data_IF_352697691627
#
_entry.id   IF_352697691627
#
_cell.length_a   1.000
_cell.length_b   1.000
_cell.length_c   1.000
_cell.angle_alpha   90.00
_cell.angle_beta   90.00
_cell.angle_gamma   90.00
#
_symmetry.space_group_name_H-M   'P 1'
#
loop_
_entity.id
_entity.type
_entity.pdbx_description
1 polymer ?
#
# COMPACT_ATOMS: atom_id res chain seq x y z
N UNK A 1 14.76 56.64 71.39
CA UNK A 1 13.36 56.56 70.27
C UNK A 1 14.40 56.24 69.20
N UNK A 2 13.81 55.08 68.33
CA UNK A 2 14.87 54.33 67.22
C UNK A 2 13.74 54.74 66.35
N UNK A 3 14.45 54.83 65.33
CA UNK A 3 13.42 54.69 63.80
C UNK A 3 13.98 53.60 63.15
N UNK A 4 13.03 53.16 62.18
CA UNK A 4 13.50 52.21 61.36
C UNK A 4 13.88 51.87 59.95
N UNK A 5 14.75 51.60 59.27
CA UNK A 5 15.07 51.63 57.75
C UNK A 5 14.49 50.89 56.93
N UNK A 6 14.46 51.50 55.83
CA UNK A 6 13.59 50.84 55.36
C UNK A 6 14.08 50.28 54.13
N UNK A 7 14.10 48.84 53.39
CA UNK A 7 14.58 48.00 52.57
C UNK A 7 13.88 48.08 51.40
N UNK A 8 14.91 48.64 50.00
CA UNK A 8 14.53 48.01 48.97
C UNK A 8 14.33 46.90 48.45
N UNK A 9 13.33 46.64 47.84
CA UNK A 9 13.18 45.55 47.00
C UNK A 9 13.40 45.52 45.74
N UNK A 10 14.36 45.03 44.46
CA UNK A 10 14.36 44.83 43.41
C UNK A 10 13.16 43.69 42.82
N UNK A 11 12.83 44.17 41.50
CA UNK A 11 11.81 43.32 41.07
C UNK A 11 12.75 42.35 39.99
N UNK A 12 12.08 40.64 40.03
CA UNK A 12 12.93 40.14 38.87
C UNK A 12 12.02 39.81 37.89
N UNK A 13 12.73 40.25 36.84
CA UNK A 13 11.38 39.78 35.42
C UNK A 13 12.12 38.73 34.74
N UNK A 14 11.01 37.76 34.66
CA UNK A 14 11.32 36.19 34.02
C UNK A 14 11.03 36.98 32.51
N UNK A 15 12.02 36.17 31.94
CA UNK A 15 11.73 36.32 30.63
C UNK A 15 11.49 34.66 30.27
N UNK A 16 10.19 34.96 29.30
CA UNK A 16 9.24 33.76 28.59
C UNK A 16 9.92 33.16 27.75
N UNK A 17 10.79 31.94 27.32
CA UNK A 17 10.78 31.66 26.27
C UNK A 17 9.22 31.33 25.48
N UNK A 18 8.93 31.85 24.88
CA UNK A 18 7.72 31.23 23.81
C UNK A 18 8.52 29.69 22.86
N UNK A 19 7.83 28.53 22.87
CA UNK A 19 8.00 27.77 22.04
C UNK A 19 7.77 27.95 20.65
N UNK A 20 8.23 28.15 19.36
CA UNK A 20 7.68 27.92 18.27
C UNK A 20 6.92 26.89 18.17
N UNK A 21 5.68 26.37 17.87
CA UNK A 21 4.96 24.75 17.56
C UNK A 21 5.66 25.06 15.74
N UNK A 22 6.32 23.99 15.21
CA UNK A 22 6.74 24.15 13.99
C UNK A 22 4.89 23.76 13.28
N UNK A 23 4.31 24.36 12.21
CA UNK A 23 3.39 24.27 11.62
C UNK A 23 3.07 22.89 10.75
N UNK A 24 2.33 22.09 11.68
CA UNK A 24 1.80 20.89 11.57
C UNK A 24 1.75 20.23 9.76
N UNK A 25 2.22 19.09 9.78
CA UNK A 25 2.15 18.91 8.20
C UNK A 25 1.04 18.27 7.74
N UNK A 26 0.12 19.00 6.82
CA UNK A 26 -1.22 18.73 6.43
C UNK A 26 -1.41 16.89 6.29
N UNK A 27 -2.69 16.86 7.10
CA UNK A 27 -2.45 14.76 7.12
C UNK A 27 -2.36 14.29 5.56
N UNK A 28 -1.78 13.37 4.84
CA UNK A 28 -1.99 13.06 3.98
C UNK A 28 -3.70 12.90 3.29
N UNK A 29 -3.88 13.56 2.22
CA UNK A 29 -5.60 13.20 1.90
C UNK A 29 -6.05 11.75 1.91
N UNK A 30 -7.38 11.40 2.46
CA UNK A 30 -7.84 10.26 2.93
C UNK A 30 -7.90 10.08 2.04
N UNK A 31 -7.04 7.90 2.13
CA UNK A 31 -6.85 7.53 0.52
C UNK A 31 -7.79 7.32 -0.17
N UNK A 32 -8.27 7.63 -1.49
CA UNK A 32 -9.72 7.13 -1.99
C UNK A 32 -10.01 5.65 -2.11
N UNK A 33 -11.30 5.58 -1.70
CA UNK A 33 -11.66 4.20 -1.75
C UNK A 33 -12.08 3.94 -3.37
N UNK A 34 -11.44 2.60 -4.00
CA UNK A 34 -11.64 1.87 -5.11
C UNK A 34 -12.31 1.26 -5.25
N UNK A 35 -13.40 0.82 -6.36
CA UNK A 35 -13.61 -0.46 -6.85
C UNK A 35 -13.48 -0.64 -8.31
N UNK A 36 -13.71 -1.99 -8.35
CA UNK A 36 -14.34 -2.28 -10.23
C UNK A 36 -14.74 -3.44 -10.39
N UNK A 37 -15.06 -3.74 -11.27
CA UNK A 37 -15.96 -4.94 -11.96
C UNK A 37 -15.22 -5.45 -13.32
N UNK A 38 -14.92 -6.67 -13.61
CA UNK A 38 -14.80 -7.16 -14.97
C UNK A 38 -15.94 -7.24 -16.10
N UNK A 39 -17.31 -7.72 -15.68
CA UNK A 39 -18.46 -7.62 -17.12
C UNK A 39 -19.82 -7.07 -16.50
N UNK A 40 -19.89 -6.07 -17.27
CA UNK A 40 -19.27 -5.27 -18.31
C UNK A 40 -17.92 -4.37 -17.47
N UNK A 41 -16.82 -4.63 -17.96
CA UNK A 41 -15.76 -3.39 -16.87
C UNK A 41 -16.13 -1.90 -16.93
N UNK A 42 -15.65 -1.85 -15.15
CA UNK A 42 -16.07 -0.83 -14.45
C UNK A 42 -15.22 -0.53 -13.75
N UNK A 43 -14.91 1.14 -13.24
CA UNK A 43 -14.36 1.29 -11.87
C UNK A 43 -14.87 2.61 -11.21
N UNK A 44 -14.74 2.68 -10.08
CA UNK A 44 -15.24 3.37 -8.98
C UNK A 44 -14.27 3.68 -8.29
N UNK A 45 -13.98 5.55 -7.79
CA UNK A 45 -13.25 6.34 -7.48
C UNK A 45 -13.93 7.49 -6.37
N UNK A 46 -13.96 6.83 -4.98
CA UNK A 46 -14.66 7.43 -3.98
C UNK A 46 -13.89 8.00 -3.43
N UNK A 47 -13.94 9.83 -3.43
CA UNK A 47 -13.15 10.81 -2.99
C UNK A 47 -14.04 11.70 -1.71
N UNK A 48 -12.97 12.32 -0.74
CA UNK A 48 -14.28 12.99 -0.32
C UNK A 48 -15.08 14.19 -0.49
N UNK A 49 -15.01 14.83 -1.71
CA UNK A 49 -15.46 15.67 -2.35
C UNK A 49 -16.79 15.33 -3.60
N UNK A 50 -15.94 13.81 -4.29
CA UNK A 50 -16.65 13.16 -5.47
C UNK A 50 -16.55 11.35 -5.52
N UNK A 51 -18.02 11.48 -6.04
CA UNK A 51 -17.58 9.96 -6.28
C UNK A 51 -17.86 10.01 -8.16
N UNK A 52 -16.63 8.97 -8.85
CA UNK A 52 -16.58 9.16 -9.99
C UNK A 52 -16.53 7.78 -10.92
N UNK A 53 -17.34 7.50 -11.22
CA UNK A 53 -17.64 6.29 -11.73
C UNK A 53 -17.73 5.94 -13.29
N UNK A 54 -16.89 5.23 -13.87
CA UNK A 54 -16.52 4.87 -15.22
C UNK A 54 -16.62 3.38 -15.64
N UNK A 55 -17.55 3.39 -16.49
CA UNK A 55 -19.00 1.82 -16.50
C UNK A 55 -18.82 1.55 -18.14
N UNK A 56 -19.45 0.44 -18.07
CA UNK A 56 -18.92 -0.32 -19.68
C UNK A 56 -18.30 0.33 -20.78
N UNK A 57 -16.74 -0.19 -20.31
CA UNK A 57 -16.02 -0.30 -20.81
C UNK A 57 -15.27 1.59 -21.30
N UNK A 58 -15.96 2.22 -20.33
CA UNK A 58 -15.46 3.58 -20.26
C UNK A 58 -16.87 4.47 -21.48
N UNK A 59 -17.57 3.77 -21.51
CA UNK A 59 -18.57 4.42 -22.42
C UNK A 59 -19.64 5.18 -21.60
N UNK A 60 -19.61 4.75 -20.48
CA UNK A 60 -20.47 5.66 -19.53
C UNK A 60 -19.62 5.80 -18.34
N UNK A 61 -19.92 7.70 -18.23
CA UNK A 61 -18.96 8.16 -16.93
C UNK A 61 -19.75 9.04 -16.24
N UNK A 62 -19.72 8.83 -14.62
CA UNK A 62 -20.88 9.37 -14.30
C UNK A 62 -19.74 10.32 -13.09
N UNK A 63 -19.59 11.93 -13.06
CA UNK A 63 -18.92 12.14 -11.56
C UNK A 63 -19.71 12.97 -11.16
N UNK A 64 -19.86 12.82 -9.71
CA UNK A 64 -21.69 13.80 -8.93
C UNK A 64 -20.54 13.61 -7.88
N UNK A 65 -20.80 14.60 -6.77
CA UNK A 65 -20.66 15.66 -5.92
C UNK A 65 -20.72 13.80 -4.68
N UNK A 66 -19.62 13.95 -3.34
CA UNK A 66 -20.30 13.05 -2.64
C UNK A 66 -21.12 13.17 -2.15
N UNK A 67 -22.24 12.40 -1.67
CA UNK A 67 -23.51 12.56 -0.57
C UNK A 67 -23.53 12.43 0.82
N UNK A 68 -21.94 11.96 1.13
CA UNK A 68 -21.82 11.33 2.58
C UNK A 68 -22.21 9.83 2.54
N UNK A 69 -21.11 8.72 3.40
CA UNK A 69 -21.44 7.72 3.48
C UNK A 69 -22.75 7.35 4.72
N UNK A 70 -23.94 6.57 4.20
CA UNK A 70 -24.81 6.09 5.31
C UNK A 70 -24.30 4.87 5.38
N UNK A 71 -24.84 4.32 7.11
CA UNK A 71 -24.58 2.92 7.56
C UNK A 71 -25.41 1.85 6.63
N UNK A 72 -25.13 1.03 6.11
CA UNK A 72 -25.92 0.16 5.91
C UNK A 72 -25.44 -1.22 6.86
N UNK A 73 -26.55 -2.45 6.92
CA UNK A 73 -26.34 -3.88 7.65
C UNK A 73 -24.81 -4.19 7.95
N UNK A 74 -24.07 -4.07 6.71
CA UNK A 74 -22.86 -4.35 6.45
C UNK A 74 -21.86 -3.62 6.18
N UNK A 75 -21.38 -2.33 5.98
CA UNK A 75 -20.96 -1.58 5.27
C UNK A 75 -21.78 -0.06 4.98
N UNK A 76 -21.66 0.20 4.11
CA UNK A 76 -21.62 1.72 3.38
C UNK A 76 -22.50 1.90 2.27
N UNK A 77 -23.50 3.01 1.85
CA UNK A 77 -24.76 3.31 1.26
C UNK A 77 -24.74 4.76 0.33
N UNK A 78 -24.32 5.00 -0.36
CA UNK A 78 -23.92 6.33 -1.27
C UNK A 78 -25.29 6.48 -2.30
N UNK A 79 -25.57 7.35 -2.03
CA UNK A 79 -27.20 7.46 -3.29
C UNK A 79 -27.04 8.77 -3.10
N UNK A 80 -27.34 9.00 -4.84
CA UNK A 80 -27.08 10.43 -5.48
C UNK A 80 -28.64 10.01 -6.23
N UNK A 81 -28.75 10.94 -7.14
CA UNK A 81 -29.83 10.61 -8.58
C UNK A 81 -29.53 9.89 -9.43
N UNK A 82 -27.80 9.53 -10.08
CA UNK A 82 -27.90 8.78 -10.78
C UNK A 82 -26.71 7.49 -10.74
N UNK A 83 -26.00 7.88 -9.23
CA UNK A 83 -25.77 6.45 -8.68
C UNK A 83 -25.95 5.71 -7.57
N UNK A 84 -26.33 5.07 -7.31
CA UNK A 84 -26.13 4.16 -6.05
C UNK A 84 -25.28 3.56 -6.07
N UNK A 85 -24.50 3.50 -4.27
CA UNK A 85 -23.12 2.12 -4.58
C UNK A 85 -23.75 1.54 -3.42
N UNK A 86 -23.52 0.64 -3.20
CA UNK A 86 -23.55 -0.26 -1.80
C UNK A 86 -22.31 -1.30 -1.43
N UNK A 87 -21.40 -0.48 -0.57
CA UNK A 87 -20.61 -1.38 -0.30
C UNK A 87 -20.55 -2.23 0.78
N UNK A 88 -20.20 -3.50 1.11
CA UNK A 88 -20.82 -4.84 1.85
C UNK A 88 -19.37 -5.35 1.94
N UNK A 89 -19.12 -5.26 3.47
CA UNK A 89 -17.55 -5.59 3.70
C UNK A 89 -17.85 -7.28 4.00
N UNK A 90 -17.36 -7.72 3.18
CA UNK A 90 -17.31 -9.19 2.81
C UNK A 90 -16.04 -9.51 1.45
N UNK A 91 -15.38 -10.37 1.60
CA UNK A 91 -14.47 -10.66 0.90
C UNK A 91 -14.82 -10.74 -0.57
N UNK A 92 -14.11 -10.36 -1.53
CA UNK A 92 -14.36 -10.45 -3.07
C UNK A 92 -13.08 -10.51 -3.92
N UNK A 93 -13.77 -11.55 -4.56
CA UNK A 93 -12.21 -12.04 -5.16
C UNK A 93 -12.79 -11.44 -7.18
N UNK A 94 -12.07 -10.91 -8.01
CA UNK A 94 -11.88 -10.68 -9.21
C UNK A 94 -12.03 -11.31 -10.14
N UNK A 95 -12.28 -12.96 -10.35
CA UNK A 95 -12.48 -14.31 -10.65
C UNK A 95 -11.16 -14.24 -11.89
N UNK A 96 -10.72 -13.08 -11.97
CA UNK A 96 -9.79 -13.07 -13.75
C UNK A 96 -8.33 -13.34 -12.83
N UNK A 97 -7.94 -12.34 -11.98
CA UNK A 97 -6.55 -12.35 -11.25
C UNK A 97 -6.19 -13.18 -10.04
N UNK A 98 -7.26 -13.79 -9.50
CA UNK A 98 -7.23 -14.04 -8.02
C UNK A 98 -6.81 -13.43 -6.78
N UNK A 99 -7.45 -11.95 -7.17
CA UNK A 99 -7.16 -11.07 -6.54
C UNK A 99 -8.39 -10.56 -5.31
N UNK A 100 -8.39 -10.48 -4.01
CA UNK A 100 -9.02 -10.61 -3.49
C UNK A 100 -9.21 -9.27 -2.36
N UNK A 101 -9.96 -8.58 -2.34
CA UNK A 101 -10.66 -7.46 -2.03
C UNK A 101 -11.17 -7.20 -0.50
N UNK A 102 -11.06 -6.44 0.24
CA UNK A 102 -12.21 -6.32 1.57
C UNK A 102 -13.30 -6.54 1.51
N UNK A 103 -14.36 -6.03 0.32
CA UNK A 103 -15.26 -5.34 -0.08
C UNK A 103 -16.47 -5.72 -1.32
N UNK A 104 -16.86 -6.58 -1.41
CA UNK A 104 -18.00 -6.52 -2.53
C UNK A 104 -18.77 -5.37 -2.47
N UNK A 105 -18.61 -5.06 -3.69
CA UNK A 105 -19.22 -3.41 -4.20
C UNK A 105 -20.55 -4.11 -5.26
N UNK A 106 -21.80 -3.01 -5.19
CA UNK A 106 -22.62 -3.16 -6.22
C UNK A 106 -23.54 -1.93 -6.22
N UNK A 107 -23.30 -1.26 -7.80
CA UNK A 107 -23.09 0.32 -8.26
C UNK A 107 -24.41 -0.38 -9.03
N UNK A 108 -25.66 0.97 -8.92
CA UNK A 108 -26.71 1.40 -9.71
C UNK A 108 -26.05 2.54 -10.58
N UNK A 109 -25.68 2.73 -11.72
CA UNK A 109 -25.61 3.58 -12.34
C UNK A 109 -26.82 3.86 -13.66
N UNK A 110 -27.35 4.87 -13.40
CA UNK A 110 -28.74 5.41 -14.77
C UNK A 110 -29.48 4.00 -14.29
N UNK A 111 -29.63 3.18 -13.42
CA UNK A 111 -30.06 1.88 -13.08
C UNK A 111 -29.73 0.55 -13.94
N UNK A 112 -28.95 0.79 -14.42
CA UNK A 112 -27.87 -0.23 -14.24
C UNK A 112 -27.27 -0.86 -13.43
N UNK A 113 -27.40 -2.28 -12.98
CA UNK A 113 -26.84 -2.64 -11.83
C UNK A 113 -25.63 -3.70 -12.20
N UNK A 114 -24.03 -3.20 -11.48
CA UNK A 114 -23.34 -3.88 -11.73
C UNK A 114 -22.37 -4.25 -10.23
N UNK A 115 -21.78 -5.37 -10.61
CA UNK A 115 -21.22 -5.35 -9.17
C UNK A 115 -19.74 -6.46 -9.34
N UNK A 116 -18.75 -5.93 -8.83
CA UNK A 116 -17.13 -6.13 -7.86
C UNK A 116 -16.93 -6.17 -6.75
N UNK A 117 -15.82 -5.45 -6.85
CA UNK A 117 -14.66 -5.63 -5.70
C UNK A 117 -14.15 -4.20 -5.31
N UNK A 118 -14.03 -4.25 -3.96
CA UNK A 118 -13.60 -2.65 -3.82
C UNK A 118 -12.94 -2.74 -2.43
N UNK A 119 -12.40 -1.45 -1.83
CA UNK A 119 -11.43 -1.58 -1.04
C UNK A 119 -10.35 -1.64 -0.60
N UNK A 120 -9.66 -2.31 0.56
CA UNK A 120 -8.11 -2.69 0.55
C UNK A 120 -7.81 -3.81 -0.27
N UNK A 121 -7.07 -4.28 -0.79
CA UNK A 121 -6.69 -5.25 -1.42
C UNK A 121 -5.82 -6.38 -0.28
N UNK A 122 -6.18 -7.53 -0.27
CA UNK A 122 -6.01 -8.24 0.78
C UNK A 122 -4.61 -9.24 0.70
N UNK A 123 -3.77 -9.95 1.55
CA UNK A 123 -2.58 -10.40 1.46
C UNK A 123 -3.23 -11.60 0.39
N UNK A 124 -2.11 -12.41 -0.31
CA UNK A 124 -2.54 -13.87 -0.49
C UNK A 124 -2.43 -14.48 0.94
N UNK A 125 -2.99 -15.99 0.56
CA UNK A 125 -3.22 -16.78 1.86
C UNK A 125 -1.45 -17.21 1.97
N UNK A 126 -0.69 -17.58 0.95
CA UNK A 126 0.35 -17.61 1.00
C UNK A 126 1.59 -17.18 0.34
N UNK A 127 2.01 -17.07 0.19
CA UNK A 127 3.21 -17.12 -0.67
C UNK A 127 3.06 -18.11 -2.20
N UNK A 128 3.21 -18.53 -2.08
CA UNK A 128 3.03 -20.00 -3.42
C UNK A 128 2.33 -19.46 -4.40
N UNK A 129 2.94 -19.31 -5.48
CA UNK A 129 1.95 -19.07 -6.73
C UNK A 129 1.91 -17.44 -6.96
N UNK A 130 2.75 -16.64 -6.35
CA UNK A 130 2.80 -14.96 -6.24
C UNK A 130 3.82 -14.54 -7.30
N UNK A 131 3.55 -13.83 -7.94
CA UNK A 131 4.44 -12.69 -8.84
C UNK A 131 4.89 -11.58 -8.41
N UNK A 132 6.10 -10.96 -8.06
CA UNK A 132 6.12 -9.34 -7.86
C UNK A 132 7.08 -8.99 -8.76
N UNK A 133 7.22 -7.73 -8.90
CA UNK A 133 8.25 -6.72 -9.26
C UNK A 133 8.74 -5.81 -8.36
N UNK A 134 10.09 -5.72 -8.15
CA UNK A 134 10.72 -4.25 -7.43
C UNK A 134 10.09 -3.42 -7.73
N UNK A 135 9.95 -2.55 -6.57
CA UNK A 135 9.45 -0.41 -6.37
C UNK A 135 10.64 -0.01 -5.95
N UNK A 136 11.18 -0.58 -4.84
CA UNK A 136 12.81 0.07 -4.26
C UNK A 136 13.25 -1.16 -3.32
N UNK A 137 14.63 -0.85 -2.94
CA UNK A 137 15.67 -1.68 -2.11
C UNK A 137 16.08 -0.63 -1.19
N UNK A 138 16.20 -1.29 -0.44
CA UNK A 138 16.86 -0.20 0.78
C UNK A 138 15.95 1.06 0.47
N UNK A 139 15.05 1.51 0.43
CA UNK A 139 14.75 2.89 -0.06
C UNK A 139 14.50 3.27 -1.02
N UNK A 140 15.99 2.74 -2.07
CA UNK A 140 16.12 3.22 -3.30
C UNK A 140 15.39 2.79 -4.62
N UNK A 141 14.55 3.54 -5.04
CA UNK A 141 13.78 3.35 -6.31
C UNK A 141 14.76 2.26 -7.54
N UNK A 142 13.47 0.99 -7.76
CA UNK A 142 14.59 0.00 -8.79
C UNK A 142 15.04 0.75 -9.78
N UNK A 143 15.98 0.91 -10.40
CA UNK A 143 16.36 1.03 -11.94
C UNK A 143 15.70 0.59 -13.02
N UNK A 144 15.39 0.87 -14.08
CA UNK A 144 14.01 0.43 -14.84
C UNK A 144 14.49 0.36 -16.20
N UNK A 145 16.27 0.14 -16.41
CA UNK A 145 16.69 -0.06 -17.66
C UNK A 145 16.65 -1.51 -17.60
N UNK A 146 16.44 -2.63 -16.86
CA UNK A 146 16.36 -4.14 -16.92
C UNK A 146 15.19 -4.84 -15.57
N UNK A 147 14.43 -5.29 -16.62
CA UNK A 147 13.38 -6.20 -15.53
C UNK A 147 13.77 -6.68 -14.34
N UNK A 148 12.95 -6.37 -13.42
CA UNK A 148 12.84 -7.60 -11.73
C UNK A 148 11.96 -8.09 -11.83
N UNK A 149 12.11 -9.03 -11.41
CA UNK A 149 10.94 -9.79 -10.94
C UNK A 149 11.39 -10.99 -9.03
N UNK A 150 10.76 -11.13 -8.90
CA UNK A 150 10.50 -12.00 -7.79
C UNK A 150 8.96 -12.82 -7.74
N UNK A 151 9.15 -14.38 -7.67
CA UNK A 151 8.64 -15.46 -8.18
C UNK A 151 8.67 -16.11 -6.90
N UNK A 152 7.40 -16.82 -6.31
CA UNK A 152 7.14 -17.63 -4.99
C UNK A 152 6.39 -18.94 -6.02
N UNK A 153 7.32 -20.46 -5.72
CA UNK A 153 6.57 -21.31 -6.52
C UNK A 153 6.35 -22.24 -5.45
N UNK A 154 5.72 -23.22 -5.25
CA UNK A 154 5.68 -23.73 -3.62
C UNK A 154 6.95 -23.49 -3.21
N UNK A 155 7.77 -24.39 -2.31
CA UNK A 155 8.93 -23.85 -1.86
C UNK A 155 9.93 -23.22 -1.98
N UNK A 156 10.05 -22.71 -3.35
CA UNK A 156 11.13 -21.68 -4.33
C UNK A 156 10.66 -20.85 -4.42
N UNK A 157 11.84 -20.15 -4.05
CA UNK A 157 11.55 -18.37 -4.48
C UNK A 157 13.25 -18.58 -6.07
N UNK A 158 12.75 -17.29 -6.76
CA UNK A 158 13.41 -16.98 -7.97
C UNK A 158 13.40 -15.85 -8.77
N UNK A 159 14.12 -15.35 -9.57
CA UNK A 159 13.49 -13.96 -9.41
C UNK A 159 15.39 -13.26 -10.06
N UNK A 160 14.96 -11.86 -10.35
CA UNK A 160 16.37 -11.18 -10.66
C UNK A 160 16.02 -9.95 -10.07
N UNK A 161 17.04 -9.39 -9.17
CA UNK A 161 17.07 -7.93 -8.32
C UNK A 161 17.30 -7.01 -8.97
N UNK A 162 17.65 -6.81 -10.74
CA UNK A 162 18.24 -5.92 -11.77
C UNK A 162 19.07 -6.75 -12.11
N UNK A 163 20.71 -7.89 -11.41
CA UNK A 163 21.76 -7.92 -12.91
C UNK A 163 21.53 -9.56 -13.05
N UNK A 164 21.97 -10.23 -11.77
CA UNK A 164 22.09 -11.80 -12.35
C UNK A 164 20.25 -12.56 -11.90
N UNK A 165 19.82 -13.37 -12.44
CA UNK A 165 18.79 -14.42 -12.10
C UNK A 165 19.49 -15.08 -10.55
N UNK A 166 18.17 -15.52 -9.88
CA UNK A 166 19.19 -16.09 -8.59
C UNK A 166 17.60 -17.17 -8.05
N UNK A 167 17.94 -18.11 -7.60
CA UNK A 167 17.00 -18.93 -7.05
C UNK A 167 17.46 -19.43 -5.50
N UNK A 168 16.15 -19.86 -4.34
CA UNK A 168 16.99 -20.59 -3.53
C UNK A 168 15.53 -21.21 -2.97
N UNK A 169 15.50 -22.05 -1.77
CA UNK A 169 13.99 -22.29 -0.97
C UNK A 169 14.34 -21.22 -0.17
N UNK A 170 12.90 -21.30 0.15
CA UNK A 170 12.30 -20.55 1.27
C UNK A 170 11.38 -21.13 2.57
N UNK A 171 11.40 -20.62 3.44
CA UNK A 171 9.88 -20.61 4.49
C UNK A 171 9.68 -19.81 4.70
N UNK A 172 8.13 -19.99 5.10
CA UNK A 172 7.05 -18.54 5.40
C UNK A 172 5.89 -19.41 6.28
N UNK A 173 6.01 -18.31 7.44
CA UNK A 173 4.74 -18.79 8.46
C UNK A 173 3.06 -17.70 8.04
N UNK A 174 3.82 -16.82 7.09
CA UNK A 174 2.63 -16.10 6.95
C UNK A 174 3.48 -14.35 6.80
N UNK A 175 3.65 -14.28 8.50
CA UNK A 175 4.24 -12.79 9.06
C UNK A 175 5.83 -12.52 8.26
N UNK A 176 6.76 -13.89 8.20
CA UNK A 176 8.20 -13.94 8.23
C UNK A 176 8.47 -14.86 7.23
N UNK A 177 9.29 -14.38 6.66
CA UNK A 177 10.37 -15.56 5.61
C UNK A 177 11.55 -15.43 5.85
N UNK A 178 12.08 -16.90 5.91
CA UNK A 178 13.08 -16.77 5.70
C UNK A 178 13.93 -17.44 4.69
N UNK A 179 14.73 -16.96 3.86
CA UNK A 179 15.29 -17.51 2.82
C UNK A 179 16.52 -18.70 3.36
N UNK A 180 16.41 -20.27 2.31
CA UNK A 180 17.57 -20.74 2.28
C UNK A 180 18.62 -20.41 1.39
N UNK A 181 20.18 -21.09 1.18
CA UNK A 181 20.83 -20.38 0.09
C UNK A 181 20.64 -20.00 -0.93
N UNK A 182 20.63 -18.85 -1.95
CA UNK A 182 20.34 -18.12 -2.69
C UNK A 182 21.42 -18.27 -3.69
N UNK A 183 21.45 -18.92 -4.63
CA UNK A 183 22.09 -19.31 -5.87
C UNK A 183 22.03 -18.31 -6.93
N UNK A 184 23.17 -17.48 -7.46
CA UNK A 184 22.57 -16.55 -8.71
C UNK A 184 23.87 -16.55 -9.69
N UNK A 185 23.76 -16.22 -10.55
CA UNK A 185 24.61 -16.30 -12.17
C UNK A 185 25.36 -15.22 -11.98
N UNK A 186 26.64 -15.09 -12.34
CA UNK A 186 27.46 -14.26 -12.62
C UNK A 186 27.91 -13.68 -13.79
N UNK A 187 27.00 -12.71 -13.72
CA UNK A 187 26.78 -11.38 -14.83
C UNK A 187 27.27 -10.33 -13.99
N UNK A 188 28.11 -9.84 -14.87
CA UNK A 188 28.63 -8.24 -14.91
C UNK A 188 27.31 -7.22 -15.62
N UNK A 189 27.25 -6.29 -14.67
CA UNK A 189 25.59 -5.52 -15.26
C UNK A 189 26.24 -4.01 -15.04
N UNK A 190 25.91 -2.92 -16.21
CA UNK A 190 26.56 -1.79 -15.84
C UNK A 190 25.23 -0.98 -15.02
N UNK A 191 25.64 0.41 -14.15
CA UNK A 191 24.50 0.85 -13.87
C UNK A 191 24.46 0.41 -12.17
N UNK A 192 22.43 0.29 -11.99
CA UNK A 192 22.25 0.05 -10.61
C UNK A 192 22.33 -1.11 -10.08
N UNK A 193 22.02 -1.92 -11.25
CA UNK A 193 21.49 -3.42 -10.88
C UNK A 193 22.59 -4.15 -9.88
N UNK A 194 23.66 -3.67 -9.74
CA UNK A 194 24.64 -4.86 -9.12
C UNK A 194 24.46 -4.68 -7.81
N UNK A 195 24.80 -3.28 -7.28
CA UNK A 195 24.03 -2.62 -6.17
C UNK A 195 23.34 -2.83 -5.46
N UNK A 196 22.01 -2.99 -6.32
CA UNK A 196 20.15 -3.42 -5.81
C UNK A 196 20.37 -4.72 -5.57
N UNK A 197 20.86 -5.77 -6.27
CA UNK A 197 21.00 -6.92 -6.42
C UNK A 197 21.19 -7.17 -4.37
N UNK A 198 22.73 -6.74 -4.53
CA UNK A 198 23.34 -6.97 -3.06
C UNK A 198 22.76 -6.71 -2.07
N UNK A 199 21.90 -5.53 -1.84
CA UNK A 199 21.16 -5.03 -1.41
C UNK A 199 20.64 -6.15 -1.02
N UNK A 200 19.53 -6.29 -2.06
CA UNK A 200 18.41 -7.60 -1.92
C UNK A 200 19.22 -8.62 -0.98
N UNK A 201 19.57 -9.55 -1.53
CA UNK A 201 20.56 -10.21 -1.13
C UNK A 201 20.99 -10.17 0.19
N UNK A 202 21.72 -9.23 1.18
CA UNK A 202 22.18 -9.05 1.71
C UNK A 202 20.58 -8.88 3.26
N UNK A 203 19.60 -8.42 2.47
CA UNK A 203 18.43 -7.96 3.15
C UNK A 203 17.67 -10.28 3.49
N UNK A 204 18.14 -10.77 2.62
CA UNK A 204 17.50 -12.01 2.95
C UNK A 204 18.19 -12.77 2.82
N UNK A 205 19.60 -12.48 3.85
CA UNK A 205 20.31 -13.58 4.63
C UNK A 205 20.20 -13.56 6.11
N UNK A 206 18.98 -13.66 6.45
CA UNK A 206 18.26 -13.33 7.92
C UNK A 206 16.93 -13.52 7.72
N UNK A 207 16.50 -13.42 8.22
CA UNK A 207 14.72 -13.62 8.48
C UNK A 207 14.08 -12.25 8.14
N UNK A 208 13.42 -12.17 7.11
CA UNK A 208 12.26 -10.73 7.09
C UNK A 208 11.16 -10.84 7.69
N UNK A 209 10.52 -9.71 7.77
CA UNK A 209 9.23 -9.74 8.18
C UNK A 209 8.54 -9.06 6.87
N UNK A 210 7.26 -9.86 6.74
CA UNK A 210 6.25 -9.13 6.02
C UNK A 210 5.11 -8.37 6.26
N UNK A 211 4.88 -7.22 5.66
CA UNK A 211 3.78 -6.41 5.58
C UNK A 211 2.88 -6.23 3.97
N UNK A 212 2.09 -6.28 4.33
CA UNK A 212 1.22 -6.29 3.00
C UNK A 212 0.23 -5.25 2.95
N UNK A 213 -0.10 -3.78 2.91
CA UNK A 213 -0.50 -2.87 2.43
C UNK A 213 -1.67 -2.76 1.67
N UNK A 214 -2.70 -2.19 2.19
CA UNK A 214 -4.44 -2.21 1.21
C UNK A 214 -4.25 -1.87 -0.34
N UNK A 215 -2.64 -1.34 -0.62
CA UNK A 215 -2.65 -0.22 -2.22
C UNK A 215 -2.03 -2.01 -2.67
N UNK A 216 -1.84 -3.40 -2.05
CA UNK A 216 -1.14 -4.36 -2.56
C UNK A 216 -0.07 -4.56 -2.84
N UNK A 217 0.86 -3.89 -1.74
CA UNK A 217 2.31 -4.01 -2.04
C UNK A 217 2.27 -5.12 -1.05
N UNK A 218 3.81 -5.41 -1.24
CA UNK A 218 4.57 -6.66 0.04
C UNK A 218 5.71 -5.67 0.38
N UNK A 219 6.21 -5.37 1.57
CA UNK A 219 7.20 -4.74 2.05
C UNK A 219 8.04 -5.92 2.83
N UNK A 220 9.09 -5.93 2.35
CA UNK A 220 10.74 -6.78 3.29
C UNK A 220 10.74 -5.77 4.03
N UNK A 221 11.27 -6.27 5.04
CA UNK A 221 11.95 -5.71 6.32
C UNK A 221 12.77 -6.70 6.81
N UNK A 222 13.99 -6.83 6.52
CA UNK A 222 15.09 -7.09 7.07
C UNK A 222 15.74 -7.01 8.67
N UNK A 223 16.36 -7.48 9.23
CA UNK A 223 16.51 -7.51 10.95
C UNK A 223 17.45 -5.86 11.35
N UNK A 224 18.09 -5.42 9.72
CA UNK A 224 18.85 -3.86 10.26
C UNK A 224 18.01 -2.88 9.79
N UNK A 225 16.17 -3.29 9.81
CA UNK A 225 15.17 -2.22 8.98
C UNK A 225 15.47 -1.94 7.51
N UNK A 226 16.69 -2.20 6.64
CA UNK A 226 16.11 -1.90 5.11
C UNK A 226 14.79 -2.76 5.18
N UNK A 227 14.53 -2.02 3.77
CA UNK A 227 13.58 -2.45 3.48
C UNK A 227 13.07 -2.76 1.53
N UNK A 228 12.49 -3.62 1.44
CA UNK A 228 12.23 -3.69 0.03
C UNK A 228 10.84 -3.70 -0.08
N UNK A 229 10.09 -3.14 -1.43
CA UNK A 229 9.16 -2.61 -1.86
C UNK A 229 8.66 -3.49 -3.08
N UNK A 230 7.67 -4.38 -2.89
CA UNK A 230 7.56 -5.12 -3.78
C UNK A 230 5.79 -4.47 -4.17
N UNK A 231 5.56 -4.78 -5.54
CA UNK A 231 4.25 -4.65 -6.39
C UNK A 231 3.67 -6.03 -7.05
N UNK A 232 2.79 -6.58 -6.26
CA UNK A 232 2.08 -7.66 -7.00
C UNK A 232 2.31 -7.55 -8.38
N UNK A 233 2.35 -8.68 -9.36
CA UNK A 233 1.83 -9.27 -10.94
C UNK A 233 0.77 -9.81 -10.97
N UNK A 234 -0.21 -9.61 -11.96
CA UNK A 234 -0.73 -10.49 -12.47
C UNK A 234 -0.96 -10.72 -13.66
#
# INVERSE_FOLDING_TARGET
>A
MVRPAAAFALPLTLAACAVEVPPETPPPPAAAYMALGTEPGWTLEITPDRLNYDGDYGETKIVVANPGARPSVNGERYVTDRLAVDVTHAECSDGMSDRRYRDTVTVVADGKTVKGCGGGILAPEELAGTNWRFVSVGGVPVAQDRPTSLAFDGAKLSGSAGCNRFSGGYESDGRTLTAGPLMATKMACPGAGMTQEMAFFQLMRGPVSLDFPADGTLILTGADGQTVVLKRVI
#
